data_IF_553124844207
#
_entry.id   IF_553124844207
#
_cell.length_a   1.000
_cell.length_b   1.000
_cell.length_c   1.000
_cell.angle_alpha   90.00
_cell.angle_beta   90.00
_cell.angle_gamma   90.00
#
_symmetry.space_group_name_H-M   'P 1'
#
loop_
_entity.id
_entity.type
_entity.pdbx_description
1 polymer ?
#
# COMPACT_ATOMS: atom_id res chain seq x y z
N UNK A 1 -6.10 24.95 21.27
CA UNK A 1 -5.66 25.62 20.07
C UNK A 1 -5.95 27.28 19.43
N UNK A 2 -5.98 28.00 19.28
CA UNK A 2 -6.36 28.97 18.74
C UNK A 2 -6.59 29.84 19.16
N UNK A 3 -6.61 29.83 20.07
CA UNK A 3 -7.07 31.20 21.29
C UNK A 3 -6.00 31.75 21.45
N UNK A 4 -6.15 33.62 22.19
CA UNK A 4 -5.10 34.62 22.17
C UNK A 4 -4.30 33.76 23.59
N UNK A 5 -3.11 33.51 23.41
CA UNK A 5 -2.08 32.92 24.45
C UNK A 5 -2.13 31.89 24.67
N UNK A 6 -3.30 30.90 24.32
CA UNK A 6 -2.97 29.65 24.48
C UNK A 6 -1.74 28.66 24.06
N UNK A 7 -1.64 27.57 24.40
CA UNK A 7 -0.44 26.72 24.41
C UNK A 7 -0.72 25.04 24.00
N UNK A 8 -0.70 24.63 22.97
CA UNK A 8 -1.15 23.59 22.80
C UNK A 8 0.24 22.51 22.63
N UNK A 9 -0.07 21.28 23.32
CA UNK A 9 1.41 20.45 22.82
C UNK A 9 0.52 19.43 22.38
N UNK A 10 0.85 18.90 20.84
CA UNK A 10 0.25 17.46 20.50
C UNK A 10 0.78 16.95 19.61
N UNK A 11 1.00 15.41 19.62
CA UNK A 11 1.60 14.57 18.34
C UNK A 11 1.64 14.65 16.93
N UNK A 12 2.33 13.95 16.06
CA UNK A 12 2.66 14.60 14.98
C UNK A 12 1.15 14.02 14.08
N UNK A 13 0.34 13.28 14.81
CA UNK A 13 -1.06 13.14 14.22
C UNK A 13 -2.15 13.73 14.45
N UNK A 14 -1.85 14.93 15.29
CA UNK A 14 -2.84 16.33 15.73
C UNK A 14 -2.99 17.30 14.68
N UNK A 15 -1.80 17.01 13.44
CA UNK A 15 -1.96 18.13 12.76
C UNK A 15 -2.78 17.08 11.19
N UNK A 16 -3.80 16.22 11.59
CA UNK A 16 -4.09 15.40 10.03
C UNK A 16 -5.96 15.55 10.88
N UNK A 17 -7.13 15.74 10.04
CA UNK A 17 -8.19 15.55 9.72
C UNK A 17 -9.35 16.64 11.25
N UNK A 18 -8.54 17.49 11.26
CA UNK A 18 -9.00 18.54 12.56
C UNK A 18 -8.30 19.76 11.50
N UNK A 19 -9.33 21.09 11.97
CA UNK A 19 -9.01 22.27 11.58
C UNK A 19 -8.74 23.02 12.60
N UNK A 20 -7.57 24.13 12.91
CA UNK A 20 -7.69 24.87 14.02
C UNK A 20 -8.23 26.22 13.49
N UNK A 21 -9.22 26.71 14.33
CA UNK A 21 -9.65 27.95 13.98
C UNK A 21 -9.20 28.95 14.75
N UNK A 22 -9.05 30.34 14.47
CA UNK A 22 -8.25 31.53 15.52
C UNK A 22 -9.65 31.73 15.92
N UNK A 23 -9.15 31.96 17.00
CA UNK A 23 -10.64 32.36 18.45
C UNK A 23 -10.92 31.39 19.01
N UNK A 24 -10.79 30.06 18.45
CA UNK A 24 -11.91 28.94 18.82
C UNK A 24 -12.90 28.45 18.13
N UNK A 25 -13.92 27.16 17.82
CA UNK A 25 -14.66 26.54 17.23
C UNK A 25 -16.21 27.07 18.40
N UNK A 26 -16.52 28.04 17.38
CA UNK A 26 -18.30 28.44 17.87
C UNK A 26 -19.67 27.06 17.54
N UNK A 27 -18.94 26.32 16.80
CA UNK A 27 -20.18 24.80 17.01
C UNK A 27 -19.63 24.05 18.12
N UNK A 28 -18.50 24.01 18.13
CA UNK A 28 -18.07 22.97 19.50
C UNK A 28 -18.53 23.35 20.89
N UNK A 29 -18.30 24.87 20.94
CA UNK A 29 -18.77 25.86 22.50
C UNK A 29 -20.03 25.63 22.22
N UNK A 30 -21.24 25.78 20.91
CA UNK A 30 -22.66 25.82 21.03
C UNK A 30 -23.25 24.04 21.51
N UNK A 31 -22.46 23.18 21.15
CA UNK A 31 -22.86 21.58 21.50
C UNK A 31 -22.10 21.62 22.85
N UNK A 32 -20.89 22.21 23.58
CA UNK A 32 -20.84 22.02 24.95
C UNK A 32 -21.95 22.49 25.74
N UNK A 33 -22.50 23.71 25.43
CA UNK A 33 -23.45 24.55 26.16
C UNK A 33 -24.89 23.84 26.12
N UNK A 34 -24.98 22.89 24.89
CA UNK A 34 -26.53 21.83 24.82
C UNK A 34 -26.13 21.04 25.79
N UNK A 35 -25.57 20.18 26.19
CA UNK A 35 -25.13 19.23 26.73
C UNK A 35 -25.53 19.73 28.27
N UNK A 36 -24.65 20.78 28.65
CA UNK A 36 -25.29 21.69 30.02
C UNK A 36 -25.90 21.61 29.96
N UNK A 37 -27.20 22.16 29.44
CA UNK A 37 -28.50 22.29 29.05
C UNK A 37 -29.32 21.30 29.18
N UNK A 38 -28.55 19.85 29.21
CA UNK A 38 -29.29 18.84 29.49
C UNK A 38 -30.13 18.02 28.17
N UNK A 39 -29.29 18.15 26.68
CA UNK A 39 -29.74 17.57 25.65
C UNK A 39 -29.11 16.47 25.51
N UNK A 40 -30.00 15.39 24.91
CA UNK A 40 -29.11 14.14 23.99
C UNK A 40 -28.05 14.06 23.45
N UNK A 41 -27.38 13.14 23.36
CA UNK A 41 -26.33 13.52 22.49
C UNK A 41 -26.77 13.36 20.57
N UNK A 42 -28.17 12.17 20.52
CA UNK A 42 -28.88 12.18 19.62
C UNK A 42 -29.66 12.95 19.11
N UNK A 43 -30.02 14.24 20.21
CA UNK A 43 -30.56 15.29 19.70
C UNK A 43 -29.68 16.79 18.93
N UNK A 44 -28.41 16.52 19.92
CA UNK A 44 -27.18 17.41 19.40
C UNK A 44 -26.74 16.83 18.17
N UNK A 45 -26.62 15.86 17.66
CA UNK A 45 -26.26 15.38 16.44
C UNK A 45 -26.89 15.44 15.79
N UNK A 46 -28.70 15.77 15.37
CA UNK A 46 -29.33 16.07 15.04
C UNK A 46 -29.68 17.57 14.65
N UNK A 47 -29.57 18.54 15.78
CA UNK A 47 -29.24 20.14 15.46
C UNK A 47 -28.36 20.80 14.59
N UNK A 48 -27.92 19.71 14.14
CA UNK A 48 -26.37 19.95 13.13
C UNK A 48 -26.95 19.54 11.10
N UNK A 49 -28.01 18.28 11.81
CA UNK A 49 -28.72 18.26 10.94
C UNK A 49 -29.30 19.17 9.61
N UNK A 50 -29.16 18.52 8.32
CA UNK A 50 -30.06 19.74 7.21
C UNK A 50 -31.49 18.66 6.71
N UNK A 51 -31.59 17.58 7.16
CA UNK A 51 -32.68 17.08 6.71
C UNK A 51 -34.20 17.55 7.16
N UNK A 52 -35.17 17.52 6.42
CA UNK A 52 -36.22 17.87 6.62
C UNK A 52 -37.01 17.08 7.71
N UNK A 53 -37.83 17.33 8.84
CA UNK A 53 -38.13 16.72 9.72
C UNK A 53 -39.20 17.37 10.89
N UNK A 54 -40.43 16.51 10.95
CA UNK A 54 -41.85 17.42 11.71
C UNK A 54 -41.43 17.35 13.17
N UNK A 55 -40.39 16.90 13.55
CA UNK A 55 -39.97 16.43 14.84
C UNK A 55 -40.11 18.10 15.64
N UNK A 56 -40.73 18.20 16.86
CA UNK A 56 -40.51 19.62 17.43
C UNK A 56 -39.94 19.44 18.64
N UNK A 57 -39.18 18.65 19.22
CA UNK A 57 -38.10 18.50 19.64
C UNK A 57 -36.49 18.62 18.79
N UNK A 58 -36.52 18.46 17.66
CA UNK A 58 -35.16 18.51 16.71
C UNK A 58 -35.36 19.89 16.50
N UNK A 59 -36.60 20.72 15.78
CA UNK A 59 -36.98 21.68 15.08
C UNK A 59 -36.09 22.63 16.68
N UNK A 60 -36.91 22.56 17.77
CA UNK A 60 -36.27 23.34 19.43
C UNK A 60 -34.73 23.07 19.16
N UNK A 61 -34.61 21.93 18.93
CA UNK A 61 -32.52 21.68 19.49
C UNK A 61 -31.87 22.79 18.41
N UNK A 62 -32.38 22.69 17.05
CA UNK A 62 -31.91 23.44 16.10
C UNK A 62 -31.75 24.65 16.12
N UNK A 63 -33.16 25.52 16.18
CA UNK A 63 -33.12 26.81 16.88
C UNK A 63 -32.31 27.43 18.36
N UNK A 64 -32.35 26.71 19.04
CA UNK A 64 -31.21 26.71 19.80
C UNK A 64 -29.64 26.43 19.71
N UNK A 65 -29.33 25.78 18.61
CA UNK A 65 -27.88 25.23 18.38
C UNK A 65 -27.42 26.81 17.57
N UNK A 66 -28.82 27.36 16.53
CA UNK A 66 -28.66 28.17 15.68
C UNK A 66 -28.46 29.76 16.57
N UNK A 67 -29.18 29.80 17.69
CA UNK A 67 -29.23 31.26 18.74
C UNK A 67 -27.41 30.80 19.23
N UNK A 68 -27.11 29.98 19.67
CA UNK A 68 -25.84 29.66 20.74
C UNK A 68 -24.59 29.78 19.72
N UNK A 69 -24.73 28.97 18.57
CA UNK A 69 -23.92 29.18 17.46
C UNK A 69 -23.46 30.38 17.04
N UNK A 70 -24.57 31.36 16.49
CA UNK A 70 -24.23 33.11 16.43
C UNK A 70 -23.87 33.61 17.55
N UNK A 71 -24.04 33.23 18.48
CA UNK A 71 -23.83 34.08 20.28
C UNK A 71 -21.95 33.69 20.04
N UNK A 72 -21.53 32.40 20.01
CA UNK A 72 -20.53 31.96 20.17
C UNK A 72 -19.21 32.59 18.86
N UNK A 73 -20.22 32.74 17.31
CA UNK A 73 -19.32 33.38 16.83
C UNK A 73 -19.22 34.87 16.93
N UNK A 74 -19.81 35.58 17.35
CA UNK A 74 -19.65 36.84 17.80
C UNK A 74 -18.66 37.47 18.69
N UNK A 75 -18.63 36.28 19.82
CA UNK A 75 -17.88 36.77 20.80
C UNK A 75 -16.43 36.24 20.55
N UNK A 76 -16.52 35.12 19.56
CA UNK A 76 -15.10 34.64 18.91
C UNK A 76 -14.40 35.69 17.60
N UNK A 77 -15.18 36.25 17.20
CA UNK A 77 -14.30 36.90 16.09
C UNK A 77 -13.49 37.92 16.71
N UNK A 78 -13.99 38.76 17.95
CA UNK A 78 -13.33 39.52 18.26
C UNK A 78 -11.54 39.21 18.56
N UNK A 79 -11.46 38.10 19.28
CA UNK A 79 -10.22 37.46 19.86
C UNK A 79 -9.49 36.85 18.32
N UNK A 80 -10.41 36.16 17.35
CA UNK A 80 -9.86 36.04 15.97
C UNK A 80 -8.65 37.08 15.39
N UNK A 81 -9.51 38.27 15.65
CA UNK A 81 -8.95 39.09 14.69
C UNK A 81 -8.00 39.53 16.12
N UNK A 82 -7.96 39.40 16.95
CA UNK A 82 -6.68 39.97 17.82
C UNK A 82 -5.50 38.72 17.65
N UNK A 83 -5.75 37.75 17.67
CA UNK A 83 -5.16 36.67 17.40
C UNK A 83 -4.37 36.96 16.10
N UNK A 84 -5.03 37.22 15.02
CA UNK A 84 -4.38 37.67 13.76
C UNK A 84 -3.31 38.83 13.38
N UNK A 85 -4.14 39.76 14.74
CA UNK A 85 -3.53 41.17 14.88
C UNK A 85 -1.87 40.88 15.57
N UNK A 86 -1.80 40.09 16.36
CA UNK A 86 -0.26 39.09 16.72
C UNK A 86 0.22 38.22 15.76
N UNK A 87 -0.09 38.31 14.86
CA UNK A 87 0.46 37.09 14.06
C UNK A 87 0.25 35.79 13.57
N UNK A 88 -1.38 35.56 13.93
CA UNK A 88 -2.00 34.24 13.33
C UNK A 88 -1.11 32.94 14.43
N UNK A 89 -1.07 32.03 13.97
CA UNK A 89 -0.95 30.63 14.93
C UNK A 89 0.59 30.68 14.46
N UNK A 90 1.49 29.92 15.54
CA UNK A 90 2.55 29.79 15.52
C UNK A 90 2.43 28.40 15.91
N UNK A 91 3.33 27.69 14.69
CA UNK A 91 3.97 25.97 14.72
C UNK A 91 5.10 25.77 15.07
N UNK A 92 5.45 25.35 16.52
CA UNK A 92 6.61 25.03 16.89
C UNK A 92 6.60 23.62 15.99
N UNK A 93 7.97 22.78 15.78
CA UNK A 93 7.61 21.54 15.59
C UNK A 93 9.43 21.17 16.21
N UNK A 94 9.04 19.96 17.06
CA UNK A 94 10.73 19.81 17.67
C UNK A 94 11.27 18.50 16.85
N UNK A 95 11.14 18.01 15.52
CA UNK A 95 10.81 17.14 15.05
C UNK A 95 11.00 16.96 13.46
N UNK A 96 11.82 16.46 12.82
CA UNK A 96 11.34 16.46 11.12
C UNK A 96 10.78 15.47 10.71
N UNK A 97 10.17 14.73 10.04
CA UNK A 97 9.38 13.26 9.97
C UNK A 97 10.31 13.02 8.69
N UNK A 98 10.07 11.72 8.55
CA UNK A 98 10.84 11.20 7.18
C UNK A 98 10.22 11.42 6.19
N UNK A 99 9.08 12.21 6.11
CA UNK A 99 8.57 12.87 4.41
C UNK A 99 8.79 14.60 4.75
N UNK A 100 8.99 15.04 3.67
CA UNK A 100 8.45 16.64 3.35
C UNK A 100 7.19 16.94 3.57
N UNK A 101 6.50 16.04 2.72
CA UNK A 101 5.33 16.14 2.57
C UNK A 101 4.28 16.47 4.11
N UNK A 102 4.75 15.87 5.23
CA UNK A 102 4.25 16.02 6.49
C UNK A 102 4.59 16.96 7.16
N UNK A 103 6.10 17.48 7.31
CA UNK A 103 6.52 18.54 7.45
C UNK A 103 5.67 19.76 6.79
N UNK A 104 5.57 19.57 6.06
CA UNK A 104 4.71 20.87 4.99
C UNK A 104 2.92 21.16 5.02
N UNK A 105 2.62 20.19 5.39
CA UNK A 105 1.40 19.52 6.18
C UNK A 105 1.34 20.52 7.76
N UNK A 106 2.30 20.24 8.31
CA UNK A 106 2.40 20.24 9.60
C UNK A 106 2.32 22.07 9.82
N UNK A 107 3.50 22.76 8.70
CA UNK A 107 3.69 24.13 8.55
C UNK A 107 1.92 24.99 8.32
N UNK A 108 1.32 24.17 7.10
CA UNK A 108 0.36 24.61 6.47
C UNK A 108 -0.87 25.02 7.47
N UNK A 109 -0.82 24.19 8.52
CA UNK A 109 -1.64 24.33 9.70
C UNK A 109 -1.57 26.05 10.10
N UNK A 110 -0.34 26.86 9.87
CA UNK A 110 -0.22 27.99 10.85
C UNK A 110 -0.66 29.31 9.43
N UNK A 111 -1.01 28.86 8.53
CA UNK A 111 -1.78 29.76 7.45
C UNK A 111 -3.07 29.48 6.83
N UNK A 112 -3.85 28.92 7.79
CA UNK A 112 -5.09 27.95 7.04
C UNK A 112 -6.10 29.27 6.89
N UNK A 113 -7.14 29.25 6.02
CA UNK A 113 -8.03 30.20 5.70
C UNK A 113 -7.73 31.39 5.16
N UNK A 114 -6.40 31.50 4.76
CA UNK A 114 -5.18 32.53 4.23
C UNK A 114 -4.93 33.95 5.69
N UNK A 115 -5.75 33.19 6.86
CA UNK A 115 -4.99 33.93 8.03
C UNK A 115 -3.41 33.72 7.81
N UNK A 116 -3.04 34.65 8.65
CA UNK A 116 -1.42 35.23 8.69
C UNK A 116 -0.98 33.75 10.00
N UNK A 117 0.38 33.27 9.97
CA UNK A 117 1.09 31.96 10.65
C UNK A 117 2.28 32.56 10.85
N UNK A 118 3.03 31.51 11.43
CA UNK A 118 4.18 31.73 11.53
C UNK A 118 4.66 29.64 11.52
N UNK A 119 5.91 29.35 11.15
CA UNK A 119 6.15 27.97 11.40
C UNK A 119 7.56 27.86 11.50
N UNK A 120 8.42 27.50 13.18
CA UNK A 120 9.57 26.95 12.77
C UNK A 120 9.77 25.44 13.79
N UNK A 121 10.77 25.00 12.65
CA UNK A 121 11.87 23.65 13.61
C UNK A 121 12.89 23.82 14.00
N UNK A 122 13.00 23.44 15.54
CA UNK A 122 13.98 22.96 16.49
C UNK A 122 14.50 21.49 16.45
N UNK A 123 15.66 21.08 15.70
CA UNK A 123 15.89 19.95 15.63
C UNK A 123 16.94 20.08 16.45
N UNK A 124 17.48 18.54 16.82
CA UNK A 124 18.50 17.93 17.14
C UNK A 124 19.73 17.29 16.56
N UNK A 125 21.01 17.54 15.99
CA UNK A 125 21.80 16.47 15.23
C UNK A 125 21.98 15.22 15.80
N UNK A 126 21.33 14.71 16.95
CA UNK A 126 21.64 13.18 17.67
C UNK A 126 19.91 12.91 17.21
N UNK A 127 19.09 13.69 16.40
CA UNK A 127 17.75 13.29 15.67
C UNK A 127 18.05 12.08 14.97
N UNK A 128 17.51 10.85 14.58
CA UNK A 128 17.26 9.98 14.12
C UNK A 128 17.45 10.15 12.39
N UNK A 129 16.52 10.94 12.17
CA UNK A 129 16.73 11.47 10.76
C UNK A 129 18.02 12.16 10.19
N UNK A 130 19.03 12.84 11.70
CA UNK A 130 20.23 13.45 11.19
C UNK A 130 21.36 12.02 11.21
N UNK A 131 20.98 11.67 12.48
CA UNK A 131 21.88 10.62 12.29
C UNK A 131 22.31 9.03 11.93
N UNK A 132 20.98 8.42 11.09
CA UNK A 132 20.97 7.87 10.21
C UNK A 132 21.62 8.27 8.47
N UNK A 133 20.88 9.24 8.26
CA UNK A 133 20.80 9.78 7.21
C UNK A 133 21.51 10.98 6.61
N UNK A 134 22.07 12.04 8.33
CA UNK A 134 23.08 13.26 7.82
C UNK A 134 24.78 12.61 7.57
N UNK A 135 25.09 11.17 7.84
CA UNK A 135 26.24 11.51 7.58
C UNK A 135 27.79 11.82 8.02
N UNK A 136 28.48 11.91 7.76
CA UNK A 136 30.12 12.68 8.14
C UNK A 136 29.83 13.91 7.96
N UNK A 137 29.31 14.04 6.96
CA UNK A 137 28.90 15.68 6.66
C UNK A 137 28.30 17.13 7.44
N UNK A 138 27.92 16.32 8.61
CA UNK A 138 27.52 16.64 9.57
C UNK A 138 27.84 16.89 11.04
N UNK A 139 28.82 15.98 11.29
CA UNK A 139 29.91 15.83 11.91
C UNK A 139 31.14 16.81 11.47
N UNK A 140 31.68 16.81 10.59
CA UNK A 140 32.66 18.09 9.87
C UNK A 140 31.91 19.43 10.34
N UNK A 141 31.14 19.63 9.31
CA UNK A 141 30.15 21.04 9.62
C UNK A 141 30.19 21.17 11.17
N UNK A 142 29.81 20.56 12.07
CA UNK A 142 29.95 21.25 13.80
C UNK A 142 30.91 20.73 13.99
N UNK A 143 32.43 20.10 13.60
CA UNK A 143 33.50 20.20 13.98
C UNK A 143 34.20 21.72 13.59
N UNK A 144 34.04 22.49 12.50
CA UNK A 144 34.65 23.41 12.06
C UNK A 144 33.38 24.38 12.71
N UNK A 145 32.84 24.59 12.41
CA UNK A 145 31.77 25.71 13.59
C UNK A 145 32.05 25.91 15.10
N UNK A 146 33.07 25.14 15.41
CA UNK A 146 33.05 25.24 17.22
C UNK A 146 31.88 26.08 17.80
N UNK A 147 30.79 25.70 17.31
CA UNK A 147 29.74 26.51 18.27
C UNK A 147 29.66 25.83 19.53
N UNK A 148 29.37 26.62 20.66
CA UNK A 148 28.67 26.11 22.28
C UNK A 148 27.56 25.17 21.81
N UNK A 149 27.82 24.02 22.95
CA UNK A 149 26.60 23.04 22.43
C UNK A 149 25.12 23.65 22.64
N UNK A 150 24.61 24.54 23.73
CA UNK A 150 23.33 25.27 23.84
C UNK A 150 23.16 26.17 23.01
N UNK A 151 23.82 26.77 21.47
CA UNK A 151 23.73 27.47 20.86
C UNK A 151 23.18 27.50 19.65
N UNK A 152 21.60 27.77 19.34
CA UNK A 152 21.06 27.56 18.04
C UNK A 152 21.74 27.84 17.29
N UNK A 153 21.77 27.43 16.15
CA UNK A 153 22.82 27.30 14.82
C UNK A 153 22.12 27.47 13.88
N UNK A 154 21.18 28.77 13.19
CA UNK A 154 20.62 29.08 12.17
C UNK A 154 21.55 29.11 10.80
N UNK A 155 22.21 28.07 10.15
CA UNK A 155 23.05 28.30 8.77
C UNK A 155 21.87 27.49 7.79
N UNK A 156 21.89 28.06 6.53
CA UNK A 156 21.49 27.42 5.39
C UNK A 156 21.96 26.21 5.07
N UNK A 157 23.65 26.13 5.19
CA UNK A 157 23.93 24.59 4.95
C UNK A 157 23.44 23.70 5.98
N UNK A 158 23.33 23.95 6.90
CA UNK A 158 22.63 23.20 8.03
C UNK A 158 21.28 22.69 7.44
N UNK A 159 20.65 23.65 6.87
CA UNK A 159 18.75 23.58 6.33
C UNK A 159 18.96 22.35 5.20
N UNK A 160 20.10 22.70 4.05
CA UNK A 160 20.51 21.70 3.17
C UNK A 160 20.73 20.25 2.65
N UNK A 161 21.51 20.43 4.47
CA UNK A 161 22.04 18.96 4.75
C UNK A 161 20.38 17.87 5.38
N UNK A 162 19.40 18.85 6.55
CA UNK A 162 18.87 18.34 6.24
C UNK A 162 17.63 17.75 5.41
N UNK A 163 17.58 18.79 4.81
CA UNK A 163 16.48 18.48 3.11
C UNK A 163 17.05 17.44 2.60
N UNK A 164 19.01 17.14 2.43
CA UNK A 164 19.11 16.06 1.69
C UNK A 164 18.89 14.67 2.47
N UNK A 165 18.87 15.05 3.45
CA UNK A 165 18.80 13.47 4.85
C UNK A 165 17.30 13.32 4.46
N UNK A 166 16.92 13.79 3.97
CA UNK A 166 15.00 13.33 3.98
C UNK A 166 14.80 13.32 2.57
N UNK A 167 15.36 13.29 1.67
CA UNK A 167 15.27 13.05 0.66
C UNK A 167 15.65 11.62 0.39
N UNK A 168 17.07 11.36 1.06
CA UNK A 168 17.50 9.87 0.46
C UNK A 168 16.18 9.33 1.76
N UNK A 169 15.94 9.49 2.85
CA UNK A 169 15.27 8.85 3.35
C UNK A 169 13.48 8.30 2.77
N UNK A 170 13.03 9.45 1.49
CA UNK A 170 11.93 9.29 1.02
C UNK A 170 12.20 8.13 -0.31
N UNK A 171 13.17 8.16 -0.67
CA UNK A 171 14.35 7.62 -1.87
C UNK A 171 14.20 6.05 -1.82
N UNK A 172 14.51 5.92 -0.23
CA UNK A 172 15.06 4.36 0.30
C UNK A 172 13.26 3.52 0.34
N UNK A 173 12.57 4.81 0.92
CA UNK A 173 11.55 4.17 1.17
C UNK A 173 10.27 3.74 0.18
N UNK A 174 10.85 4.98 -0.87
CA UNK A 174 10.05 4.60 -2.10
C UNK A 174 10.95 3.01 -2.80
N UNK A 175 11.99 3.10 -2.57
CA UNK A 175 12.41 1.73 -3.71
C UNK A 175 12.07 0.42 -3.06
N UNK A 176 11.78 0.08 -1.11
CA UNK A 176 11.46 -0.37 -0.43
C UNK A 176 10.14 -0.96 -0.97
N UNK A 177 9.06 0.29 -1.45
CA UNK A 177 7.63 0.12 -1.94
C UNK A 177 7.54 -0.33 -2.97
N UNK A 178 8.34 0.29 -4.01
CA UNK A 178 8.46 -0.46 -5.72
C UNK A 178 8.92 -1.59 -5.81
N UNK A 179 9.86 -2.19 -4.79
CA UNK A 179 10.17 -4.09 -4.78
C UNK A 179 8.51 -4.65 -4.58
N UNK A 180 8.03 -4.25 -2.99
CA UNK A 180 7.01 -4.94 -2.54
C UNK A 180 5.97 -5.09 -3.60
N UNK A 181 5.78 -4.18 -4.22
CA UNK A 181 4.66 -3.85 -4.94
C UNK A 181 4.82 -4.93 -6.81
N UNK A 182 6.07 -4.97 -6.94
CA UNK A 182 6.91 -5.71 -8.06
C UNK A 182 6.64 -7.32 -7.48
N UNK A 183 7.05 -7.67 -6.38
CA UNK A 183 6.63 -9.16 -6.08
C UNK A 183 5.12 -9.19 -5.96
N UNK A 184 4.60 -8.56 -5.51
CA UNK A 184 2.69 -8.04 -5.35
C UNK A 184 1.81 -8.51 -6.90
N UNK A 185 3.13 -7.86 -7.72
CA UNK A 185 2.38 -7.95 -9.13
C UNK A 185 2.46 -9.67 -9.89
N UNK A 186 3.70 -9.86 -9.53
CA UNK A 186 4.13 -11.41 -9.80
C UNK A 186 2.95 -12.11 -9.27
N UNK A 187 2.78 -12.16 -7.62
CA UNK A 187 1.88 -12.92 -7.07
C UNK A 187 0.38 -12.90 -8.14
N UNK A 188 0.07 -11.62 -8.19
CA UNK A 188 -1.30 -11.44 -8.66
C UNK A 188 -1.89 -12.20 -10.00
N UNK A 189 -0.98 -11.94 -10.58
CA UNK A 189 -0.96 -12.52 -11.92
C UNK A 189 -0.56 -14.28 -11.86
N UNK A 190 -0.13 -15.04 -11.13
CA UNK A 190 0.00 -16.26 -11.06
C UNK A 190 -1.36 -16.68 -10.36
N UNK A 191 -2.38 -15.77 -9.44
CA UNK A 191 -3.46 -15.77 -8.93
C UNK A 191 -4.14 -16.00 -9.85
N UNK A 192 -4.19 -14.84 -11.04
CA UNK A 192 -5.37 -14.82 -12.41
C UNK A 192 -5.07 -16.03 -12.99
N UNK A 193 -3.68 -16.41 -13.38
CA UNK A 193 -3.37 -17.70 -14.44
C UNK A 193 -4.04 -18.86 -13.32
N UNK A 194 -4.22 -19.21 -12.14
CA UNK A 194 -4.79 -20.16 -11.83
C UNK A 194 -6.20 -20.07 -11.28
N UNK A 195 -6.43 -18.65 -11.04
CA UNK A 195 -8.11 -19.00 -11.54
C UNK A 195 -9.00 -18.65 -12.65
N UNK A 196 -8.06 -18.32 -13.90
CA UNK A 196 -8.78 -18.75 -14.93
C UNK A 196 -8.73 -20.31 -15.14
N UNK A 197 -7.67 -20.84 -15.22
CA UNK A 197 -7.49 -22.20 -15.56
C UNK A 197 -8.88 -22.72 -14.06
N UNK A 198 -8.98 -22.49 -12.69
CA UNK A 198 -10.08 -22.53 -12.20
C UNK A 198 -11.50 -23.08 -12.91
N UNK A 199 -11.44 -21.39 -13.42
CA UNK A 199 -12.71 -21.04 -14.27
C UNK A 199 -13.11 -21.88 -15.31
N UNK A 200 -12.07 -22.18 -16.27
CA UNK A 200 -12.64 -23.30 -17.25
C UNK A 200 -12.76 -24.76 -16.94
N UNK A 201 -12.49 -25.01 -15.72
CA UNK A 201 -12.54 -26.15 -15.36
C UNK A 201 -13.98 -26.26 -14.59
N UNK A 202 -14.66 -25.17 -14.01
CA UNK A 202 -16.00 -25.34 -13.75
C UNK A 202 -17.14 -25.09 -14.35
N UNK A 203 -16.77 -24.24 -15.14
CA UNK A 203 -17.41 -23.63 -16.54
C UNK A 203 -17.65 -24.69 -17.58
N UNK A 204 -17.19 -26.04 -17.54
CA UNK A 204 -17.28 -27.21 -18.13
C UNK A 204 -16.89 -27.26 -19.49
N UNK A 205 -15.92 -26.16 -19.76
CA UNK A 205 -15.04 -26.41 -21.02
C UNK A 205 -14.38 -27.40 -21.65
N UNK A 206 -14.13 -28.07 -22.38
CA UNK A 206 -13.29 -29.05 -22.87
C UNK A 206 -11.69 -28.76 -22.73
N UNK A 207 -11.78 -29.52 -21.86
CA UNK A 207 -10.10 -29.24 -21.38
C UNK A 207 -9.09 -30.35 -22.19
N UNK A 208 -9.75 -31.22 -23.02
CA UNK A 208 -8.80 -32.26 -23.57
C UNK A 208 -7.31 -31.03 -24.58
N UNK A 209 -7.75 -30.09 -24.96
CA UNK A 209 -6.66 -29.49 -25.49
C UNK A 209 -5.64 -29.03 -24.43
N UNK A 210 -5.86 -28.41 -23.47
CA UNK A 210 -5.68 -28.25 -22.62
C UNK A 210 -4.54 -28.97 -21.40
N UNK A 211 -4.96 -30.55 -21.93
CA UNK A 211 -4.35 -31.44 -20.84
C UNK A 211 -3.39 -32.21 -21.78
N UNK A 212 -3.47 -32.07 -23.34
CA UNK A 212 -2.28 -32.82 -23.88
C UNK A 212 -1.35 -31.76 -24.24
N UNK A 213 -1.65 -30.39 -24.06
CA UNK A 213 -0.85 -29.47 -24.51
C UNK A 213 0.53 -29.72 -22.66
N UNK A 214 -0.02 -29.20 -21.87
CA UNK A 214 0.21 -29.86 -20.51
C UNK A 214 1.39 -31.01 -20.71
N UNK A 215 0.82 -32.14 -21.06
CA UNK A 215 1.42 -33.58 -21.67
C UNK A 215 3.09 -32.59 -22.36
N UNK A 216 2.28 -32.46 -23.79
CA UNK A 216 3.37 -32.19 -24.81
C UNK A 216 4.62 -31.56 -24.28
N UNK A 217 4.24 -30.10 -23.11
CA UNK A 217 5.04 -29.12 -22.54
C UNK A 217 5.97 -30.09 -21.55
N UNK A 218 5.47 -30.80 -20.43
CA UNK A 218 6.16 -31.83 -20.00
C UNK A 218 7.44 -32.88 -20.42
N UNK A 219 6.42 -33.46 -21.47
CA UNK A 219 8.03 -34.29 -22.39
C UNK A 219 8.68 -33.75 -23.12
N UNK A 220 8.35 -32.26 -23.61
CA UNK A 220 9.22 -31.29 -23.80
C UNK A 220 10.68 -31.30 -23.25
N UNK A 221 9.64 -30.42 -21.73
CA UNK A 221 11.20 -29.78 -20.77
C UNK A 221 11.26 -31.17 -20.23
N UNK A 222 11.46 -32.27 -20.18
CA UNK A 222 11.95 -33.47 -19.54
C UNK A 222 13.07 -33.70 -20.72
N UNK A 223 12.62 -33.89 -21.97
CA UNK A 223 13.91 -33.89 -23.33
C UNK A 223 15.42 -33.14 -22.64
N UNK A 224 14.87 -31.74 -22.28
CA UNK A 224 15.48 -30.43 -22.47
C UNK A 224 16.44 -31.06 -21.20
N UNK A 225 15.57 -31.36 -20.38
CA UNK A 225 16.78 -31.84 -19.18
C UNK A 225 17.61 -32.89 -18.73
N UNK A 226 16.95 -33.45 -19.68
CA UNK A 226 18.22 -35.42 -19.65
C UNK A 226 18.82 -35.33 -20.62
N UNK A 227 18.41 -34.71 -21.78
CA UNK A 227 19.28 -34.55 -22.94
C UNK A 227 18.92 -33.71 -23.79
N UNK A 228 19.78 -32.63 -23.00
CA UNK A 228 20.49 -31.01 -23.21
C UNK A 228 21.04 -30.78 -25.01
N UNK A 229 20.62 -29.76 -25.12
CA UNK A 229 21.35 -29.51 -27.15
C UNK A 229 22.44 -29.42 -26.74
N UNK A 230 22.85 -28.51 -26.22
CA UNK A 230 24.28 -28.42 -25.26
C UNK A 230 25.68 -29.35 -25.29
N UNK A 231 25.09 -30.25 -25.11
CA UNK A 231 25.85 -31.54 -24.34
C UNK A 231 25.63 -32.47 -25.71
N UNK A 232 26.88 -33.58 -25.65
CA UNK A 232 27.22 -34.48 -27.09
C UNK A 232 26.17 -35.67 -26.43
N UNK A 233 25.04 -36.83 -27.60
CA UNK A 233 24.60 -37.64 -27.36
C UNK A 233 25.14 -38.50 -26.24
N UNK A 234 26.17 -38.28 -26.16
CA UNK A 234 27.13 -39.72 -24.99
C UNK A 234 26.75 -39.10 -23.37
N UNK A 235 26.66 -38.08 -23.35
CA UNK A 235 26.65 -37.16 -22.35
C UNK A 235 25.20 -36.85 -21.45
N UNK A 236 24.30 -37.58 -22.70
CA UNK A 236 22.64 -37.95 -21.91
C UNK A 236 22.30 -38.36 -20.69
N UNK A 237 21.73 -38.06 -20.20
CA UNK A 237 21.02 -38.91 -18.84
C UNK A 237 19.80 -39.78 -19.25
N UNK A 238 20.01 -40.56 -20.73
CA UNK A 238 18.89 -41.27 -21.51
C UNK A 238 18.36 -42.20 -20.18
N UNK A 239 18.92 -42.75 -19.22
CA UNK A 239 18.19 -43.52 -18.01
C UNK A 239 17.64 -42.91 -17.23
N UNK A 240 17.91 -41.55 -17.03
CA UNK A 240 17.06 -40.90 -16.06
C UNK A 240 15.68 -40.10 -17.17
N UNK A 241 15.91 -40.28 -18.08
CA UNK A 241 14.21 -39.83 -19.19
C UNK A 241 13.68 -41.32 -19.26
N UNK A 242 13.86 -41.99 -19.25
CA UNK A 242 13.40 -43.59 -19.40
C UNK A 242 12.94 -44.05 -18.16
N UNK A 243 13.33 -43.53 -17.12
CA UNK A 243 12.83 -43.80 -15.43
C UNK A 243 12.11 -42.80 -15.00
N UNK A 244 12.16 -41.27 -15.73
CA UNK A 244 10.80 -40.55 -15.49
C UNK A 244 9.57 -40.69 -16.30
N UNK A 245 9.61 -41.71 -17.00
CA UNK A 245 8.32 -41.99 -17.63
C UNK A 245 7.75 -43.32 -18.00
N UNK A 246 8.62 -44.35 -16.86
CA UNK A 246 8.53 -45.97 -16.84
C UNK A 246 7.49 -46.37 -16.40
N UNK A 247 6.52 -47.08 -16.83
CA UNK A 247 5.11 -48.06 -16.67
C UNK A 247 4.25 -47.10 -17.47
N UNK A 248 4.12 -46.13 -17.99
CA UNK A 248 2.81 -45.50 -18.87
C UNK A 248 3.42 -44.91 -20.43
N UNK A 249 4.81 -44.32 -20.60
CA UNK A 249 5.14 -43.71 -22.06
C UNK A 249 6.11 -44.35 -22.26
N UNK A 250 7.56 -45.36 -21.38
CA UNK A 250 8.55 -45.68 -21.83
C UNK A 250 8.51 -46.81 -21.01
N UNK A 251 9.35 -47.73 -21.79
CA UNK A 251 9.79 -49.39 -21.23
C UNK A 251 10.73 -49.43 -21.08
N UNK A 252 11.99 -49.84 -20.47
CA UNK A 252 12.85 -50.81 -19.93
C UNK A 252 13.86 -50.68 -21.87
N UNK A 253 13.81 -51.04 -22.46
CA UNK A 253 14.30 -51.27 -23.56
C UNK A 253 14.36 -50.04 -24.54
N UNK A 254 13.41 -48.94 -24.14
CA UNK A 254 13.33 -47.52 -25.67
C UNK A 254 14.33 -47.02 -25.61
N UNK A 255 14.65 -46.28 -26.58
CA UNK A 255 16.34 -45.54 -26.23
C UNK A 255 17.57 -46.01 -26.01
N UNK A 256 17.80 -47.51 -26.62
CA UNK A 256 19.09 -48.43 -25.84
C UNK A 256 20.12 -47.83 -27.07
N UNK A 257 19.81 -47.86 -27.95
CA UNK A 257 20.95 -47.86 -29.10
C UNK A 257 20.50 -46.29 -30.06
N UNK A 258 21.22 -45.37 -29.60
CA UNK A 258 20.93 -44.11 -30.15
C UNK A 258 20.19 -43.48 -30.85
N UNK A 259 19.26 -42.94 -30.70
CA UNK A 259 17.97 -42.04 -31.09
C UNK A 259 18.49 -40.30 -31.28
N UNK A 260 18.16 -40.09 -31.98
CA UNK A 260 17.53 -38.40 -32.42
C UNK A 260 17.08 -37.89 -31.35
N UNK A 261 16.93 -36.55 -30.86
CA UNK A 261 16.27 -36.18 -29.82
C UNK A 261 14.79 -35.46 -30.47
N UNK A 262 14.58 -34.79 -31.57
CA UNK A 262 13.09 -34.78 -32.18
C UNK A 262 12.53 -35.61 -32.42
N UNK A 263 13.05 -36.92 -32.87
CA UNK A 263 12.53 -38.14 -32.89
C UNK A 263 11.86 -38.69 -31.42
N UNK A 264 12.66 -38.55 -30.55
CA UNK A 264 12.32 -39.20 -29.31
C UNK A 264 11.40 -38.30 -29.04
N UNK A 265 11.38 -37.35 -29.39
CA UNK A 265 9.83 -36.10 -28.43
C UNK A 265 8.87 -36.41 -29.34
N UNK A 266 8.93 -36.00 -30.49
CA UNK A 266 7.56 -36.66 -31.54
C UNK A 266 7.08 -37.79 -30.88
N UNK A 267 8.02 -39.55 -30.47
CA UNK A 267 6.90 -40.37 -30.36
C UNK A 267 6.56 -40.47 -28.84
N UNK A 268 7.27 -39.48 -28.12
CA UNK A 268 6.51 -39.34 -26.93
C UNK A 268 5.80 -39.07 -26.54
N UNK A 269 5.43 -37.65 -27.36
CA UNK A 269 4.20 -36.70 -27.87
C UNK A 269 3.17 -37.89 -28.37
N UNK A 270 3.52 -38.58 -29.15
CA UNK A 270 2.03 -39.72 -29.88
C UNK A 270 1.56 -40.83 -28.97
N UNK A 271 2.85 -41.33 -28.20
CA UNK A 271 2.64 -42.05 -27.33
C UNK A 271 1.37 -41.85 -26.35
N UNK A 272 1.52 -40.71 -25.78
CA UNK A 272 1.19 -40.07 -24.78
C UNK A 272 -0.25 -39.46 -25.24
N UNK A 273 -0.48 -39.05 -26.25
CA UNK A 273 -1.95 -38.72 -27.09
C UNK A 273 -2.41 -40.20 -27.09
N UNK A 274 -1.85 -41.03 -27.30
CA UNK A 274 -2.82 -42.19 -27.80
C UNK A 274 -3.16 -42.93 -26.64
N UNK A 275 -2.00 -42.54 -25.73
CA UNK A 275 -2.50 -43.25 -23.94
C UNK A 275 -4.29 -42.55 -23.53
N UNK A 276 -3.63 -41.61 -24.00
CA UNK A 276 -5.26 -40.20 -23.24
C UNK A 276 -6.02 -40.41 -24.39
N UNK A 277 -6.03 -41.04 -25.57
CA UNK A 277 -7.77 -40.81 -26.05
C UNK A 277 -8.06 -43.09 -25.96
N UNK A 278 -7.02 -43.46 -25.75
CA UNK A 278 -7.59 -44.81 -25.09
C UNK A 278 -8.09 -44.81 -23.93
N UNK A 279 -7.45 -44.03 -22.99
CA UNK A 279 -8.32 -43.79 -21.53
C UNK A 279 -9.58 -43.23 -21.91
N UNK A 280 -9.69 -42.26 -22.28
CA UNK A 280 -11.34 -41.62 -22.68
C UNK A 280 -11.76 -42.32 -23.41
N UNK A 281 -11.57 -43.15 -24.04
CA UNK A 281 -12.38 -44.59 -25.18
C UNK A 281 -13.09 -45.75 -23.79
N UNK A 282 -12.30 -46.33 -23.13
CA UNK A 282 -12.28 -46.85 -21.82
C UNK A 282 -13.17 -46.42 -20.63
N UNK A 283 -13.55 -44.90 -20.54
CA UNK A 283 -13.93 -44.73 -19.21
C UNK A 283 -15.39 -44.57 -20.08
N UNK A 284 -15.71 -44.46 -21.43
CA UNK A 284 -16.86 -44.19 -21.94
C UNK A 284 -17.41 -42.58 -21.99
N UNK A 285 -19.05 -41.97 -22.09
CA UNK A 285 -19.23 -41.35 -22.15
C UNK A 285 -20.75 -41.43 -20.89
N UNK A 286 -21.15 -40.07 -20.32
CA UNK A 286 -22.03 -39.86 -19.50
C UNK A 286 -23.62 -40.08 -19.99
N UNK A 287 -24.78 -39.99 -19.61
CA UNK A 287 -25.85 -39.96 -20.38
C UNK A 287 -26.03 -38.39 -21.03
N UNK A 288 -25.10 -37.63 -20.89
CA UNK A 288 -25.48 -36.81 -22.37
C UNK A 288 -24.45 -36.72 -22.80
N UNK A 289 -23.53 -37.94 -23.69
CA UNK A 289 -22.73 -38.02 -24.33
C UNK A 289 -21.50 -37.50 -24.20
N UNK A 290 -21.28 -36.79 -23.08
CA UNK A 290 -19.95 -36.38 -22.78
C UNK A 290 -19.25 -37.13 -22.11
N UNK A 291 -17.73 -37.68 -22.47
CA UNK A 291 -16.96 -38.12 -21.86
C UNK A 291 -16.78 -38.12 -20.68
N UNK A 292 -17.01 -39.02 -19.77
CA UNK A 292 -16.57 -39.23 -18.27
C UNK A 292 -14.77 -38.48 -17.75
N UNK A 293 -14.18 -38.85 -18.61
CA UNK A 293 -12.59 -38.11 -18.47
C UNK A 293 -12.60 -36.72 -18.16
N UNK A 294 -13.74 -35.91 -19.23
CA UNK A 294 -13.91 -34.53 -19.40
C UNK A 294 -14.71 -33.97 -18.02
N UNK A 295 -15.40 -34.77 -17.31
CA UNK A 295 -16.16 -34.36 -15.90
C UNK A 295 -15.27 -34.56 -14.32
N UNK A 296 -14.57 -35.14 -14.44
CA UNK A 296 -13.14 -35.29 -13.76
C UNK A 296 -12.43 -34.48 -13.36
#
# INVERSE_FOLDING_TARGET
AGKLGAVTVATNMAGRGTDIMLGGNAEFLAKSEMRRKGYSEELIAESTGFGDTDNEDIISAREEFQALEKKYKNEISGEAEQVRQAGGLCIIGTERHESRRIDNQLRGRSGRQGDPGVSRFYLSLEDDLMRLFGGERVTTIMNTLRTPEDMPIESKMISNVIESSQKRVESRNFSVRKSVLSFDDVMNRQRELIYKQRDQVLDGENLKPVILKMLDECIAESIDFYCPKALSHSDWNIAGLREKFLGWLTTPEDFADGFDREDAKEELIERGHKIYDEREELMGVDENGVPIMRAL
#
